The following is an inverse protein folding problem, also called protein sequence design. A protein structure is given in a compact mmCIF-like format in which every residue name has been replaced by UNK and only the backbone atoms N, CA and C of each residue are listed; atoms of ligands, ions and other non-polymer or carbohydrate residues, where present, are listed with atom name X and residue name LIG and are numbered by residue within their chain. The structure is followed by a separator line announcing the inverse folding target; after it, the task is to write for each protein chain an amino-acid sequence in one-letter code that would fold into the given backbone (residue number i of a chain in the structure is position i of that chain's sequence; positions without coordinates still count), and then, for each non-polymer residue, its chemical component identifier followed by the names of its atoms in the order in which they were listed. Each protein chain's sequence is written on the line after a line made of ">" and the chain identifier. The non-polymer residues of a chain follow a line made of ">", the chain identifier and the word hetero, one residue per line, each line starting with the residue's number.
data_IF_816395636099
#
_entry.id   IF_816395636099
#
_cell.length_a   1.000
_cell.length_b   1.000
_cell.length_c   1.000
_cell.angle_alpha   90.00
_cell.angle_beta   90.00
_cell.angle_gamma   90.00
#
_symmetry.space_group_name_H-M   'P 1'
#
loop_
_entity.id
_entity.type
_entity.pdbx_description
1 polymer ?
#
# COMPACT_ATOMS: atom_id res chain seq x y z
N UNK A 1 31.76 -60.74 -41.77
CA UNK A 1 31.28 -59.54 -40.76
C UNK A 1 30.50 -58.67 -41.30
N UNK A 2 30.00 -58.50 -41.88
CA UNK A 2 28.58 -57.15 -42.51
C UNK A 2 27.06 -57.65 -41.82
N UNK A 3 26.56 -59.22 -41.35
CA UNK A 3 25.37 -59.64 -40.71
C UNK A 3 25.82 -58.94 -38.99
N UNK A 4 26.78 -59.07 -38.21
CA UNK A 4 27.01 -58.80 -37.03
C UNK A 4 26.63 -57.66 -36.51
N UNK A 5 26.69 -56.66 -38.06
CA UNK A 5 26.63 -55.41 -37.77
C UNK A 5 25.14 -54.53 -38.25
N UNK A 6 24.54 -55.55 -38.85
CA UNK A 6 22.89 -55.28 -39.52
C UNK A 6 21.77 -55.90 -37.94
N UNK A 7 22.33 -57.31 -37.80
CA UNK A 7 21.58 -57.28 -36.12
C UNK A 7 21.94 -56.47 -35.09
N UNK A 8 23.21 -55.96 -34.79
CA UNK A 8 23.06 -54.94 -33.62
C UNK A 8 22.05 -53.70 -33.82
N UNK A 9 22.34 -53.13 -35.31
CA UNK A 9 21.46 -52.07 -36.14
C UNK A 9 19.93 -52.35 -35.77
N UNK A 10 19.49 -53.42 -35.78
CA UNK A 10 17.89 -53.94 -36.02
C UNK A 10 17.91 -54.37 -33.96
N UNK A 11 18.64 -54.41 -32.86
CA UNK A 11 18.26 -54.67 -31.83
C UNK A 11 18.43 -53.09 -31.14
N UNK A 12 18.99 -52.50 -32.10
CA UNK A 12 19.10 -50.50 -31.30
C UNK A 12 17.90 -50.04 -31.80
N UNK A 13 17.78 -50.81 -33.07
CA UNK A 13 16.42 -49.36 -33.79
C UNK A 13 15.24 -50.69 -32.72
N UNK A 14 15.33 -51.32 -32.41
CA UNK A 14 13.84 -52.20 -31.43
C UNK A 14 14.14 -51.70 -30.21
N UNK A 15 15.37 -51.43 -29.60
CA UNK A 15 15.75 -50.45 -28.15
C UNK A 15 15.10 -49.04 -27.76
N UNK A 16 15.59 -48.50 -28.66
CA UNK A 16 15.16 -47.33 -29.25
C UNK A 16 13.32 -47.27 -29.47
N UNK A 17 12.85 -48.33 -30.12
CA UNK A 17 11.35 -48.05 -30.27
C UNK A 17 10.34 -48.34 -29.07
N UNK A 18 11.41 -48.82 -27.92
CA UNK A 18 10.80 -49.60 -27.02
C UNK A 18 10.98 -48.32 -25.90
N UNK A 19 12.30 -47.38 -25.92
CA UNK A 19 12.26 -46.40 -25.54
C UNK A 19 11.85 -45.16 -25.40
N UNK A 20 11.39 -45.02 -26.60
CA UNK A 20 10.54 -43.71 -27.20
C UNK A 20 9.12 -43.50 -25.95
N UNK A 21 8.22 -45.05 -26.30
CA UNK A 21 7.13 -44.90 -25.71
C UNK A 21 7.30 -44.71 -23.88
N UNK A 22 8.49 -45.42 -23.64
CA UNK A 22 8.72 -45.82 -21.84
C UNK A 22 9.43 -43.85 -21.63
N UNK A 23 9.83 -42.78 -22.15
CA UNK A 23 10.29 -41.97 -22.05
C UNK A 23 8.82 -40.76 -21.84
N UNK A 24 8.20 -41.00 -22.43
CA UNK A 24 6.90 -40.62 -23.17
C UNK A 24 5.65 -41.09 -21.77
N UNK A 25 5.65 -41.77 -21.07
CA UNK A 25 4.76 -42.12 -19.97
C UNK A 25 5.46 -41.86 -19.12
N UNK A 26 7.11 -41.65 -18.74
CA UNK A 26 7.57 -40.80 -17.70
C UNK A 26 7.50 -39.35 -17.73
N UNK A 27 7.29 -38.95 -18.71
CA UNK A 27 7.52 -37.19 -18.75
C UNK A 27 5.90 -37.21 -18.47
N UNK A 28 4.96 -37.62 -18.73
CA UNK A 28 3.25 -38.09 -18.65
C UNK A 28 3.44 -37.77 -17.30
N UNK A 29 3.83 -38.63 -16.69
CA UNK A 29 3.78 -39.52 -14.97
C UNK A 29 4.27 -37.90 -14.24
N UNK A 30 5.13 -37.04 -14.94
CA UNK A 30 6.33 -36.12 -13.73
C UNK A 30 5.04 -35.03 -14.40
N UNK A 31 4.61 -34.69 -15.73
CA UNK A 31 3.59 -33.28 -15.73
C UNK A 31 2.29 -33.44 -14.84
N UNK A 32 2.05 -34.76 -14.98
CA UNK A 32 0.98 -35.39 -13.68
C UNK A 32 1.06 -35.26 -12.68
N UNK A 33 2.00 -35.54 -11.85
CA UNK A 33 2.92 -35.53 -10.31
C UNK A 33 2.72 -33.62 -10.11
N UNK A 34 3.02 -32.50 -11.07
CA UNK A 34 3.50 -31.48 -10.90
C UNK A 34 1.83 -30.82 -11.45
N UNK A 35 0.92 -30.79 -11.65
CA UNK A 35 -0.20 -30.49 -12.14
C UNK A 35 -1.29 -30.57 -10.95
N UNK A 36 -1.13 -31.64 -9.90
CA UNK A 36 -1.74 -31.96 -8.89
C UNK A 36 -0.96 -31.51 -7.77
N UNK A 37 0.49 -30.70 -8.00
CA UNK A 37 0.19 -30.02 -6.67
C UNK A 37 0.50 -28.25 -6.85
N UNK A 38 0.82 -27.98 -8.34
CA UNK A 38 0.31 -26.96 -8.39
C UNK A 38 -1.36 -26.24 -8.14
N UNK A 39 -2.12 -27.56 -8.41
CA UNK A 39 -3.72 -27.18 -8.06
C UNK A 39 -4.03 -27.40 -6.38
N UNK A 40 -3.18 -27.63 -5.36
CA UNK A 40 -2.97 -27.48 -3.96
C UNK A 40 -2.87 -26.16 -3.50
N UNK A 41 -1.49 -25.96 -4.59
CA UNK A 41 -1.18 -24.75 -3.80
C UNK A 41 -1.89 -23.61 -4.14
N UNK A 42 -2.92 -23.66 -5.66
CA UNK A 42 -3.75 -22.58 -5.95
C UNK A 42 -4.99 -22.80 -4.90
N UNK A 43 -5.47 -23.90 -4.63
CA UNK A 43 -6.21 -24.19 -3.86
C UNK A 43 -6.55 -23.13 -1.96
N UNK A 44 -5.07 -23.64 -1.84
CA UNK A 44 -4.62 -23.00 -0.57
C UNK A 44 -4.56 -21.60 -0.33
N UNK A 45 -4.07 -20.92 -1.36
CA UNK A 45 -3.60 -19.99 -1.27
C UNK A 45 -4.81 -19.17 -1.47
N UNK A 46 -6.14 -19.77 -2.17
CA UNK A 46 -7.31 -19.24 -2.28
C UNK A 46 -8.22 -19.41 -0.63
N UNK A 47 -7.96 -20.26 0.22
CA UNK A 47 -7.93 -20.89 1.78
C UNK A 47 -7.74 -19.48 2.22
N UNK A 48 -6.56 -19.30 2.29
CA UNK A 48 -6.18 -18.24 3.31
C UNK A 48 -6.24 -16.52 2.46
N UNK A 49 -7.16 -16.60 1.00
CA UNK A 49 -7.92 -15.64 0.87
C UNK A 49 -9.07 -15.53 1.68
N UNK A 50 -9.66 -16.01 1.75
CA UNK A 50 -11.49 -16.23 2.60
C UNK A 50 -11.34 -15.38 3.66
N UNK A 51 -11.49 -13.82 3.30
CA UNK A 51 -12.27 -13.10 4.06
C UNK A 51 -12.23 -12.95 5.39
N UNK A 52 -10.78 -11.97 5.42
CA UNK A 52 -10.86 -10.94 6.95
C UNK A 52 -11.60 -10.12 6.24
N UNK A 53 -13.11 -10.00 6.70
CA UNK A 53 -13.95 -8.85 6.96
C UNK A 53 -13.51 -7.34 7.50
N UNK A 54 -13.58 -6.57 6.68
CA UNK A 54 -12.15 -5.48 6.76
C UNK A 54 -13.38 -4.38 7.97
N UNK A 55 -12.98 -4.61 9.45
CA UNK A 55 -13.32 -3.79 10.57
C UNK A 55 -13.83 -2.29 9.68
N UNK A 56 -15.09 -2.12 10.14
CA UNK A 56 -15.81 -1.23 9.34
C UNK A 56 -15.16 0.47 10.13
N UNK A 57 -14.64 1.11 9.43
CA UNK A 57 -14.02 2.49 9.24
C UNK A 57 -15.44 3.46 9.97
N UNK A 58 -14.67 3.81 11.20
CA UNK A 58 -16.10 5.17 12.18
C UNK A 58 -14.94 6.10 11.80
N UNK A 59 -15.31 7.24 10.62
CA UNK A 59 -15.18 8.24 10.12
C UNK A 59 -15.69 9.15 11.82
N UNK A 60 -15.07 9.75 12.47
CA UNK A 60 -15.53 10.64 13.66
C UNK A 60 -15.73 12.01 13.15
N UNK A 61 -16.50 13.15 12.86
CA UNK A 61 -16.63 14.03 12.63
C UNK A 61 -16.57 15.42 13.92
N UNK A 62 -15.29 15.31 14.13
CA UNK A 62 -15.86 16.09 15.17
C UNK A 62 -16.78 17.58 15.31
N UNK A 63 -16.81 17.91 16.63
CA UNK A 63 -17.58 19.20 17.25
C UNK A 63 -16.74 20.36 16.57
N UNK A 64 -17.64 21.26 16.01
CA UNK A 64 -16.50 22.83 15.07
C UNK A 64 -16.33 22.84 16.86
N UNK A 65 -15.38 23.65 16.79
CA UNK A 65 -14.59 24.51 17.69
C UNK A 65 -14.67 26.21 17.96
N UNK A 66 -15.57 26.10 19.14
CA UNK A 66 -16.04 27.67 18.90
C UNK A 66 -14.74 28.57 19.04
N UNK A 67 -13.45 28.21 19.21
CA UNK A 67 -12.20 29.40 19.65
C UNK A 67 -11.07 28.55 18.39
N UNK A 68 -10.17 30.01 18.16
CA UNK A 68 -9.08 29.43 17.52
C UNK A 68 -8.45 30.33 18.04
N UNK A 69 -6.76 30.35 18.15
CA UNK A 69 -5.72 31.60 18.44
C UNK A 69 -5.02 31.54 17.03
N UNK A 70 -4.78 32.96 16.45
CA UNK A 70 -3.64 33.49 15.63
C UNK A 70 -2.20 33.96 16.28
N UNK A 71 -1.53 33.51 15.71
CA UNK A 71 -0.41 33.70 16.22
C UNK A 71 0.58 34.76 15.40
N UNK A 72 1.39 35.42 15.98
CA UNK A 72 1.47 36.36 14.47
C UNK A 72 4.09 36.20 14.60
N UNK A 73 4.49 35.79 13.80
CA UNK A 73 5.83 36.05 13.49
C UNK A 73 6.16 37.35 13.25
N UNK A 74 7.20 37.92 13.80
CA UNK A 74 7.65 39.04 12.77
C UNK A 74 8.78 39.61 13.15
N UNK A 75 10.05 40.05 12.80
CA UNK A 75 10.90 40.52 13.56
C UNK A 75 11.83 39.86 14.34
N UNK A 76 11.52 38.39 14.13
CA UNK A 76 12.14 37.40 15.09
C UNK A 76 11.81 36.90 16.29
N UNK A 77 10.42 37.61 16.54
CA UNK A 77 9.65 37.16 17.54
C UNK A 77 8.71 36.80 17.64
N UNK A 78 7.39 36.59 18.49
CA UNK A 78 5.97 36.32 18.69
C UNK A 78 5.21 37.20 18.97
N UNK A 79 4.09 37.36 18.52
CA UNK A 79 3.42 38.50 19.17
C UNK A 79 1.84 38.23 19.35
N UNK A 80 1.11 38.25 20.20
CA UNK A 80 -0.43 38.52 20.30
C UNK A 80 -0.93 39.45 19.57
N UNK A 81 -1.86 38.89 18.83
CA UNK A 81 -3.07 39.76 18.21
C UNK A 81 -4.41 40.33 19.28
N UNK A 82 -4.50 41.66 19.19
CA UNK A 82 -5.59 42.24 20.11
C UNK A 82 -6.32 43.16 19.36
N UNK A 83 -7.75 42.91 18.86
CA UNK A 83 -8.06 43.19 18.14
C UNK A 83 -9.47 42.37 17.14
N UNK A 84 -10.01 42.50 16.62
CA UNK A 84 -11.04 41.77 15.75
C UNK A 84 -10.68 41.05 14.33
N UNK A 85 -11.36 40.31 14.23
CA UNK A 85 -10.52 39.10 13.01
C UNK A 85 -12.25 38.92 12.45
N UNK A 86 -12.05 39.32 10.81
CA UNK A 86 -13.11 38.86 10.04
C UNK A 86 -12.69 38.22 8.71
N UNK A 87 -13.55 37.06 9.13
CA UNK A 87 -12.86 36.27 7.56
C UNK A 87 -14.35 36.24 6.80
N UNK A 88 -13.76 36.75 5.31
CA UNK A 88 -14.87 37.22 4.49
C UNK A 88 -14.98 35.93 3.53
N UNK A 89 -14.12 35.30 3.26
CA UNK A 89 -14.08 33.54 2.51
C UNK A 89 -12.84 32.83 3.51
N UNK A 90 -13.48 31.52 3.59
CA UNK A 90 -12.28 30.47 4.17
C UNK A 90 -12.35 29.48 3.29
N UNK A 91 -12.57 29.79 1.99
CA UNK A 91 -11.87 29.05 0.80
C UNK A 91 -12.37 28.26 0.48
N UNK A 92 -13.67 27.54 0.97
CA UNK A 92 -14.80 25.98 0.45
C UNK A 92 -15.15 25.90 -0.55
N UNK A 93 -15.03 27.82 -0.88
CA UNK A 93 -15.67 27.39 -2.98
C UNK A 93 -14.42 27.92 -3.71
N UNK A 94 -13.13 27.38 -3.41
CA UNK A 94 -11.80 27.68 -4.12
C UNK A 94 -11.56 28.83 -4.33
N UNK A 95 -12.14 29.74 -3.85
CA UNK A 95 -11.10 30.93 -3.87
C UNK A 95 -10.39 31.67 -2.95
N UNK A 96 -9.71 32.30 -3.17
CA UNK A 96 -8.99 32.81 -2.30
C UNK A 96 -9.43 33.44 -0.36
N UNK A 97 -8.44 32.69 0.67
CA UNK A 97 -9.02 33.24 1.78
C UNK A 97 -8.98 34.80 2.22
N UNK A 98 -10.03 35.53 2.52
CA UNK A 98 -9.58 36.75 2.53
C UNK A 98 -9.67 36.60 3.79
N UNK A 99 -8.95 37.22 4.90
CA UNK A 99 -9.07 37.58 6.49
C UNK A 99 -8.53 39.23 6.56
N UNK A 100 -9.77 40.06 7.60
CA UNK A 100 -9.09 41.22 7.71
C UNK A 100 -8.85 41.51 9.54
N UNK A 101 -7.84 41.82 9.92
CA UNK A 101 -7.45 42.25 10.78
C UNK A 101 -7.32 43.52 11.42
N UNK A 102 -8.06 44.18 12.39
CA UNK A 102 -8.18 45.11 13.05
C UNK A 102 -8.14 45.40 14.53
N UNK A 103 -6.88 46.23 14.68
CA UNK A 103 -6.07 46.23 16.01
C UNK A 103 -4.74 46.33 16.09
N UNK A 104 -4.32 45.78 17.08
CA UNK A 104 -2.86 46.32 18.06
C UNK A 104 -2.32 44.85 17.88
N UNK A 105 -0.67 44.88 17.64
CA UNK A 105 0.12 43.69 18.29
C UNK A 105 0.57 44.38 19.79
N UNK A 106 0.59 43.56 20.42
CA UNK A 106 1.56 43.60 21.99
C UNK A 106 2.53 42.71 22.11
N UNK A 107 3.84 43.07 22.45
CA UNK A 107 4.98 42.53 22.56
C UNK A 107 5.45 42.15 23.94
N UNK A 108 3.91 41.45 24.14
CA UNK A 108 3.92 41.55 25.84
C UNK A 108 4.66 39.89 25.40
N UNK A 109 5.37 39.60 26.64
CA UNK A 109 5.94 37.98 26.89
C UNK A 109 6.05 37.33 25.64
N UNK A 110 7.53 36.71 25.37
CA UNK A 110 7.43 35.56 24.70
C UNK A 110 6.53 34.45 25.01
N UNK A 111 5.57 34.25 24.45
CA UNK A 111 4.89 32.99 24.64
C UNK A 111 5.71 31.84 24.41
N UNK A 112 6.52 30.83 25.49
CA UNK A 112 7.13 30.20 25.53
C UNK A 112 6.74 28.79 24.66
N UNK A 113 7.47 28.50 23.62
CA UNK A 113 7.42 27.74 22.78
C UNK A 113 6.29 26.91 22.68
N UNK A 114 5.07 27.18 22.69
CA UNK A 114 4.05 26.12 22.44
C UNK A 114 4.49 25.15 22.73
N UNK A 115 4.16 23.98 23.70
CA UNK A 115 4.87 22.75 23.50
C UNK A 115 3.80 22.12 22.49
N UNK A 116 4.85 21.64 20.92
CA UNK A 116 3.86 21.45 19.99
C UNK A 116 3.66 20.00 20.56
N UNK A 117 2.69 19.31 21.16
CA UNK A 117 1.88 18.02 21.04
C UNK A 117 1.71 17.92 19.56
N UNK A 118 2.77 17.31 18.92
CA UNK A 118 2.70 16.56 18.03
C UNK A 118 1.30 15.33 17.75
N UNK A 119 0.41 15.60 17.82
CA UNK A 119 -1.04 14.83 17.91
C UNK A 119 -0.89 14.27 16.48
N UNK A 120 0.23 13.37 16.28
CA UNK A 120 -0.32 12.83 14.74
C UNK A 120 -1.61 11.59 15.37
N UNK A 121 -3.05 11.95 15.12
CA UNK A 121 -2.74 10.64 14.98
C UNK A 121 -2.90 9.76 14.19
N UNK A 122 -3.24 8.42 14.18
CA UNK A 122 -2.54 7.10 13.49
C UNK A 122 -3.25 7.29 11.55
#
# INVERSE_FOLDING_TARGET
>A
MRRRKEDRRRENNLAILLLIPVSLLMAAFIIFAVADDWKQQDAAAREQQETKEPEPLTIETPDPCDTGSIVIYANGGVYAFYGTFDIKNDGRDGEEIIMTLEGYMEAEYPHGVPEVKETYGP
#
